data_IF_836070349917
#
_entry.id   IF_836070349917
#
_cell.length_a   1.000
_cell.length_b   1.000
_cell.length_c   1.000
_cell.angle_alpha   90.00
_cell.angle_beta   90.00
_cell.angle_gamma   90.00
#
_symmetry.space_group_name_H-M   'P 1'
#
loop_
_entity.id
_entity.type
_entity.pdbx_description
1 polymer ?
#
# COMPACT_ATOMS: atom_id res chain seq x y z
N UNK A 1 -4.24 35.18 -61.11
CA UNK A 1 -4.48 34.06 -60.43
C UNK A 1 -3.92 33.27 -59.50
N UNK A 2 -4.16 33.40 -57.97
CA UNK A 2 -3.17 32.77 -56.97
C UNK A 2 -3.75 31.81 -56.34
N UNK A 3 -3.11 30.34 -56.64
CA UNK A 3 -3.55 28.82 -56.00
C UNK A 3 -3.36 29.08 -54.61
N UNK A 4 -4.31 28.97 -53.83
CA UNK A 4 -4.14 28.71 -52.14
C UNK A 4 -4.13 27.40 -51.89
N UNK A 5 -3.47 26.42 -51.75
CA UNK A 5 -2.81 25.29 -51.47
C UNK A 5 -3.24 25.58 -49.81
N UNK A 6 -3.97 24.72 -49.73
CA UNK A 6 -4.15 24.10 -48.43
C UNK A 6 -3.78 22.19 -48.17
N UNK A 7 -2.74 22.74 -46.89
CA UNK A 7 -2.57 21.94 -46.38
C UNK A 7 -2.72 21.22 -45.32
N UNK A 8 -3.64 19.75 -45.47
CA UNK A 8 -4.72 19.11 -44.51
C UNK A 8 -3.35 18.71 -43.23
N UNK A 9 -3.46 19.26 -42.15
CA UNK A 9 -2.57 18.79 -40.81
C UNK A 9 -3.33 17.69 -40.39
N UNK A 10 -2.98 16.43 -40.51
CA UNK A 10 -3.67 15.41 -40.04
C UNK A 10 -2.94 15.04 -38.50
N UNK A 11 -3.67 15.71 -37.58
CA UNK A 11 -3.28 15.18 -36.08
C UNK A 11 -3.66 14.23 -35.91
N UNK A 12 -2.53 13.26 -35.60
CA UNK A 12 -2.37 11.58 -34.89
C UNK A 12 -2.70 12.04 -34.07
N UNK A 13 -4.12 11.85 -32.87
CA UNK A 13 -4.35 11.50 -31.88
C UNK A 13 -3.66 10.35 -31.09
N UNK A 14 -2.32 10.39 -30.99
CA UNK A 14 -1.95 8.93 -29.84
C UNK A 14 -2.58 8.73 -28.69
N UNK A 15 -3.64 7.83 -29.05
CA UNK A 15 -4.34 7.38 -27.50
C UNK A 15 -3.11 6.61 -27.09
N UNK A 16 -2.77 7.19 -26.39
CA UNK A 16 -2.04 7.06 -25.20
C UNK A 16 -2.77 5.43 -24.02
N UNK A 17 -2.66 4.16 -24.99
CA UNK A 17 -3.51 3.28 -24.08
C UNK A 17 -2.59 3.10 -22.53
N UNK A 18 -3.42 3.01 -21.68
CA UNK A 18 -2.84 2.95 -20.20
C UNK A 18 -2.16 2.01 -19.91
N UNK A 19 -1.11 1.82 -19.73
CA UNK A 19 -0.38 1.17 -19.40
C UNK A 19 -1.11 0.24 -18.48
N UNK A 20 -1.61 -0.60 -18.30
CA UNK A 20 -2.12 -1.37 -17.27
C UNK A 20 -1.46 -2.45 -16.37
N UNK A 21 -0.59 -1.91 -15.19
CA UNK A 21 0.38 -2.34 -14.91
C UNK A 21 0.33 -3.37 -14.04
N UNK A 22 1.25 -4.42 -13.34
CA UNK A 22 1.34 -5.84 -12.63
C UNK A 22 -0.12 -5.86 -11.97
N UNK A 23 -0.03 -4.21 -11.61
CA UNK A 23 -1.32 -4.07 -10.12
C UNK A 23 -2.64 -4.90 -10.51
N UNK A 24 -3.28 -4.69 -11.95
CA UNK A 24 -4.44 -5.59 -11.86
C UNK A 24 -4.38 -6.82 -12.29
N UNK A 25 -2.59 -7.42 -12.29
CA UNK A 25 -2.64 -8.73 -12.20
C UNK A 25 -2.95 -9.77 -11.15
N UNK A 26 -2.51 -8.71 -9.85
CA UNK A 26 -2.98 -9.45 -8.73
C UNK A 26 -4.32 -8.78 -8.24
N UNK A 27 -5.31 -8.21 -8.59
CA UNK A 27 -6.94 -7.86 -7.86
C UNK A 27 -7.35 -9.21 -7.60
N UNK A 28 -8.44 -9.47 -7.01
CA UNK A 28 -9.05 -9.89 -7.06
C UNK A 28 -8.86 -11.34 -7.23
N UNK A 29 -7.30 -11.63 -7.05
CA UNK A 29 -6.77 -12.76 -6.63
C UNK A 29 -6.63 -13.36 -5.13
N UNK A 30 -6.89 -14.46 -4.75
CA UNK A 30 -6.32 -14.71 -3.65
C UNK A 30 -5.12 -15.12 -3.38
N UNK A 31 -4.22 -14.65 -2.09
CA UNK A 31 -3.10 -14.27 -1.92
C UNK A 31 -2.19 -15.44 -1.88
N UNK A 32 -2.88 -17.24 -1.53
CA UNK A 32 -1.96 -17.76 -1.22
C UNK A 32 -2.18 -18.67 -3.41
N UNK A 33 -2.36 -17.86 -3.98
CA UNK A 33 -2.83 -18.50 -5.57
C UNK A 33 -2.05 -17.09 -6.23
N UNK A 34 -0.94 -16.58 -5.95
CA UNK A 34 -0.57 -15.60 -6.84
C UNK A 34 1.33 -16.10 -6.43
N UNK A 35 1.47 -16.66 -7.99
CA UNK A 35 3.11 -17.59 -8.16
C UNK A 35 4.08 -15.94 -8.09
N UNK A 36 5.15 -16.50 -7.27
CA UNK A 36 6.39 -15.30 -7.19
C UNK A 36 5.90 -14.36 -6.08
N UNK A 37 4.87 -14.35 -5.75
CA UNK A 37 4.53 -13.20 -4.41
C UNK A 37 5.38 -14.04 -3.78
N UNK A 38 6.47 -12.89 -2.84
CA UNK A 38 7.19 -13.03 -1.48
C UNK A 38 6.53 -11.90 -0.78
N UNK A 39 6.00 -12.18 0.56
CA UNK A 39 5.19 -11.40 1.64
C UNK A 39 6.85 -11.29 2.44
N UNK A 40 7.10 -10.06 3.03
CA UNK A 40 7.78 -9.51 3.70
C UNK A 40 7.46 -9.33 5.40
N UNK A 41 6.33 -8.77 5.38
CA UNK A 41 5.51 -8.12 6.62
C UNK A 41 4.40 -8.04 6.34
N UNK A 42 3.48 -8.89 7.06
CA UNK A 42 2.03 -8.48 7.11
C UNK A 42 1.30 -8.29 8.86
N UNK A 43 -0.25 -7.67 8.82
CA UNK A 43 -0.49 -7.34 9.84
C UNK A 43 -2.31 -7.33 9.47
N UNK A 44 -2.98 -8.39 10.35
CA UNK A 44 -3.95 -7.91 10.91
C UNK A 44 -4.77 -6.73 11.22
N UNK A 45 -5.79 -6.24 10.56
CA UNK A 45 -5.93 -4.76 10.86
C UNK A 45 -7.09 -5.22 12.26
N UNK A 46 -7.65 -4.03 13.48
CA UNK A 46 -8.65 -4.48 14.12
C UNK A 46 -8.91 -3.17 14.27
N UNK A 47 -10.72 -3.21 14.78
CA UNK A 47 -11.19 -2.12 14.65
C UNK A 47 -11.11 -1.41 16.09
N UNK A 48 -12.13 -0.09 16.18
CA UNK A 48 -11.76 0.45 17.87
C UNK A 48 -11.98 -0.32 19.04
N UNK A 49 -12.19 -1.31 19.02
CA UNK A 49 -12.78 -2.04 20.18
C UNK A 49 -12.21 -3.41 20.34
N UNK A 50 -10.57 -3.41 19.49
CA UNK A 50 -9.49 -4.15 19.42
C UNK A 50 -10.14 -5.70 19.12
N UNK A 51 -10.83 -5.34 18.09
CA UNK A 51 -11.67 -7.15 17.69
C UNK A 51 -11.43 -7.35 16.23
N UNK A 52 -10.30 -8.43 15.60
CA UNK A 52 -10.02 -8.56 14.12
C UNK A 52 -11.13 -8.55 13.31
N UNK A 53 -10.53 -7.47 12.44
CA UNK A 53 -11.70 -7.46 11.33
C UNK A 53 -11.13 -8.45 9.85
N UNK A 54 -12.28 -8.33 8.97
CA UNK A 54 -11.96 -9.00 7.28
C UNK A 54 -10.74 -8.10 6.86
N UNK A 55 -10.08 -7.52 7.62
CA UNK A 55 -8.90 -6.49 6.21
C UNK A 55 -7.25 -7.18 6.95
N UNK A 56 -6.41 -7.44 6.37
CA UNK A 56 -5.52 -7.37 6.34
C UNK A 56 -4.08 -6.45 5.42
N UNK A 57 -3.18 -6.18 5.98
CA UNK A 57 -1.87 -5.53 5.10
C UNK A 57 -1.12 -6.50 4.86
N UNK A 58 -0.66 -6.99 3.59
CA UNK A 58 1.06 -7.40 3.64
C UNK A 58 1.75 -6.51 2.54
N UNK A 59 2.96 -6.66 3.11
CA UNK A 59 4.10 -5.94 2.50
C UNK A 59 4.85 -7.03 1.54
N UNK A 60 5.66 -6.53 0.39
CA UNK A 60 6.36 -7.92 -0.08
C UNK A 60 6.69 -7.71 -1.38
N UNK A 61 6.86 -8.63 -2.38
CA UNK A 61 8.14 -8.48 -3.58
C UNK A 61 7.25 -9.55 -4.63
N UNK A 62 7.37 -8.47 -5.69
CA UNK A 62 5.79 -8.73 -7.05
C UNK A 62 7.09 -8.57 -8.18
N UNK A 63 7.45 -9.95 -9.32
CA UNK A 63 8.28 -9.22 -10.11
C UNK A 63 9.24 -8.18 -10.12
N UNK A 64 10.22 -8.39 -9.10
CA UNK A 64 10.91 -7.08 -8.30
C UNK A 64 10.34 -6.06 -7.89
N UNK A 65 9.10 -5.91 -7.62
CA UNK A 65 8.56 -4.34 -7.25
C UNK A 65 8.22 -5.08 -6.23
N UNK A 66 8.37 -3.53 -5.28
CA UNK A 66 7.53 -3.93 -3.61
C UNK A 66 6.30 -3.48 -3.81
N UNK A 67 5.41 -4.01 -2.76
CA UNK A 67 3.97 -3.60 -3.44
C UNK A 67 3.81 -3.81 -1.71
N UNK A 68 2.75 -3.17 -1.54
CA UNK A 68 1.16 -2.86 -0.45
C UNK A 68 0.33 -3.59 -1.16
N UNK A 69 -0.36 -4.83 -0.20
CA UNK A 69 -1.77 -5.20 -0.53
C UNK A 69 -2.47 -5.19 0.65
N UNK A 70 -3.69 -4.63 0.05
CA UNK A 70 -4.33 -4.74 1.47
C UNK A 70 -5.49 -5.72 0.71
N UNK A 71 -5.99 -6.76 2.01
CA UNK A 71 -6.44 -8.29 1.96
C UNK A 71 -7.94 -7.96 2.56
N UNK A 72 -8.80 -8.79 2.17
CA UNK A 72 -9.85 -9.23 2.72
C UNK A 72 -10.30 -10.88 2.72
N UNK A 73 -10.45 -10.94 4.02
CA UNK A 73 -11.00 -12.34 4.35
C UNK A 73 -11.82 -13.20 3.41
N UNK A 74 -12.15 -14.10 3.10
CA UNK A 74 -13.50 -14.89 2.20
C UNK A 74 -13.55 -15.49 3.33
N UNK A 75 -13.56 -15.74 3.89
CA UNK A 75 -14.21 -16.85 5.23
C UNK A 75 -13.39 -18.31 5.00
N UNK A 76 -12.78 -18.61 3.82
CA UNK A 76 -12.35 -19.99 3.28
C UNK A 76 -11.02 -20.34 4.57
N UNK A 77 -10.50 -21.43 4.39
CA UNK A 77 -9.55 -21.66 5.21
C UNK A 77 -8.62 -22.69 4.34
N UNK A 78 -7.26 -22.59 4.40
CA UNK A 78 -6.33 -23.63 3.52
C UNK A 78 -6.63 -25.33 4.06
N UNK A 79 -5.79 -25.84 3.58
CA UNK A 79 -5.65 -27.46 4.06
C UNK A 79 -5.25 -27.25 6.01
N UNK A 80 -4.05 -26.55 5.47
CA UNK A 80 -3.77 -26.16 7.25
C UNK A 80 -4.03 -25.33 7.69
N UNK A 81 -5.72 -25.07 7.67
CA UNK A 81 -6.55 -23.98 8.47
C UNK A 81 -5.61 -22.51 8.44
N UNK A 82 -4.85 -22.28 7.62
CA UNK A 82 -5.05 -20.76 7.55
C UNK A 82 -6.02 -20.03 6.61
N UNK A 83 -6.35 -18.60 6.79
CA UNK A 83 -7.03 -17.89 5.88
C UNK A 83 -6.37 -17.72 4.17
N UNK A 84 -7.89 -17.57 4.24
CA UNK A 84 -7.33 -17.09 2.20
C UNK A 84 -8.30 -16.13 1.78
N UNK A 85 -7.24 -14.99 1.50
CA UNK A 85 -7.66 -13.65 1.56
C UNK A 85 -7.76 -13.32 0.07
N UNK A 86 -8.51 -12.24 -0.22
CA UNK A 86 -8.70 -11.86 -1.50
C UNK A 86 -7.99 -10.29 -1.62
N UNK A 87 -7.22 -10.16 -2.68
CA UNK A 87 -6.50 -8.94 -2.93
C UNK A 87 -7.49 -7.41 -3.11
N UNK A 88 -7.86 -7.18 -2.86
CA UNK A 88 -8.84 -6.27 -2.86
C UNK A 88 -7.91 -4.42 -3.20
N UNK A 89 -6.78 -4.24 -2.86
CA UNK A 89 -6.11 -3.03 -3.66
C UNK A 89 -4.73 -3.50 -3.59
N UNK A 90 -3.96 -2.92 -4.48
CA UNK A 90 -2.55 -3.09 -4.82
C UNK A 90 -2.26 -1.75 -4.58
N UNK A 91 -1.11 -1.24 -3.86
CA UNK A 91 -0.23 0.11 -4.05
C UNK A 91 1.25 -0.92 -4.49
N UNK A 92 1.38 0.08 -5.18
CA UNK A 92 3.15 -0.01 -5.55
C UNK A 92 3.99 0.63 -4.80
N UNK A 93 5.12 0.22 -3.73
CA UNK A 93 5.76 0.78 -3.22
C UNK A 93 6.77 1.15 -2.98
N UNK A 94 7.76 1.28 -4.50
CA UNK A 94 9.16 1.32 -4.30
C UNK A 94 9.63 1.62 -2.64
N UNK A 95 10.67 1.03 -2.53
CA UNK A 95 11.32 0.71 -1.65
C UNK A 95 13.09 1.77 -1.54
N UNK A 96 12.64 3.21 -0.92
CA UNK A 96 13.66 3.82 -0.72
C UNK A 96 14.93 3.57 -0.15
N UNK A 97 15.92 3.77 -1.03
CA UNK A 97 17.48 3.68 -0.19
C UNK A 97 17.52 3.72 1.25
N UNK A 98 17.55 3.01 2.04
CA UNK A 98 18.40 2.71 3.21
C UNK A 98 16.95 2.97 4.02
N UNK A 99 15.98 3.46 3.86
CA UNK A 99 14.60 2.76 4.74
C UNK A 99 14.05 1.63 4.44
N UNK A 100 13.39 1.18 5.67
CA UNK A 100 12.31 -0.28 6.36
C UNK A 100 10.85 0.40 6.63
N UNK A 101 10.22 -0.79 5.83
CA UNK A 101 8.87 -0.69 6.16
C UNK A 101 8.41 -0.48 7.40
N UNK A 102 7.49 -0.38 7.75
CA UNK A 102 6.88 -0.42 9.17
C UNK A 102 5.48 -0.07 9.30
N UNK A 103 5.00 -1.07 9.86
CA UNK A 103 3.30 -1.30 9.71
C UNK A 103 2.67 -1.19 11.50
N UNK A 104 3.90 -0.90 12.09
CA UNK A 104 3.07 -0.43 13.45
C UNK A 104 4.33 0.87 13.97
N UNK A 105 3.69 1.17 15.27
CA UNK A 105 4.53 2.49 15.68
C UNK A 105 4.36 3.94 14.78
N UNK A 106 3.66 3.72 14.02
CA UNK A 106 3.13 5.58 13.30
C UNK A 106 1.85 5.52 13.35
N UNK A 107 1.90 7.14 13.70
CA UNK A 107 0.85 7.35 14.51
C UNK A 107 0.49 9.07 13.36
N UNK A 108 -0.88 9.64 13.82
CA UNK A 108 -0.96 11.09 13.27
C UNK A 108 -1.19 11.98 14.32
N UNK A 109 0.22 12.88 13.80
CA UNK A 109 0.18 14.30 14.62
C UNK A 109 -1.12 15.10 14.98
N UNK A 110 -1.02 15.43 16.26
CA UNK A 110 -0.38 15.90 17.68
C UNK A 110 -0.81 14.40 18.27
N UNK A 111 0.05 13.15 18.83
CA UNK A 111 0.07 12.33 19.37
C UNK A 111 1.05 10.81 19.97
N UNK A 112 1.06 10.71 20.65
CA UNK A 112 1.46 9.24 21.19
C UNK A 112 0.20 8.47 20.97
N UNK A 113 -0.71 8.97 21.42
CA UNK A 113 -1.47 7.59 21.27
C UNK A 113 -2.74 7.85 20.36
N UNK A 114 -2.28 6.88 18.91
CA UNK A 114 -2.77 6.71 18.37
C UNK A 114 -4.55 6.14 18.64
N UNK A 115 -5.42 6.51 18.45
CA UNK A 115 -6.80 5.66 18.84
C UNK A 115 -6.82 4.50 18.37
N UNK A 116 -7.10 3.61 18.84
CA UNK A 116 -7.60 1.97 18.65
C UNK A 116 -8.41 2.16 17.31
N UNK A 117 -7.76 1.48 16.53
CA UNK A 117 -8.18 1.25 14.87
C UNK A 117 -7.30 2.25 14.02
N UNK A 118 -6.46 3.07 14.58
CA UNK A 118 -5.61 4.05 13.29
C UNK A 118 -4.63 3.49 13.00
N UNK A 119 -4.30 2.54 11.40
CA UNK A 119 -3.35 2.07 11.06
C UNK A 119 -2.90 2.86 10.16
N UNK A 120 -1.61 3.48 10.34
CA UNK A 120 -0.34 3.70 9.19
C UNK A 120 0.97 3.19 9.06
N UNK A 121 1.17 3.22 7.89
CA UNK A 121 2.52 2.57 7.11
C UNK A 121 3.22 3.40 6.63
N UNK A 122 4.14 3.38 7.00
CA UNK A 122 5.72 4.37 6.46
C UNK A 122 6.61 3.69 5.82
N UNK A 123 7.57 4.25 5.13
CA UNK A 123 9.18 3.82 5.09
C UNK A 123 9.59 4.48 6.29
N UNK A 124 10.31 3.94 7.18
CA UNK A 124 11.19 5.24 8.22
C UNK A 124 12.86 4.69 7.80
N UNK A 125 13.69 5.46 8.41
CA UNK A 125 14.75 5.32 9.00
C UNK A 125 14.98 5.69 10.13
N UNK A 126 15.30 4.95 11.23
CA UNK A 126 15.54 5.21 12.49
C UNK A 126 17.47 5.55 12.55
N UNK A 127 17.54 6.45 13.57
CA UNK A 127 18.73 6.75 14.14
C UNK A 127 18.83 6.23 15.40
N UNK A 128 20.39 6.46 16.20
CA UNK A 128 20.25 6.63 17.64
C UNK A 128 19.40 6.75 18.62
N UNK A 129 17.70 6.76 18.21
CA UNK A 129 16.77 7.56 19.04
C UNK A 129 15.30 7.20 18.45
N UNK A 130 14.22 7.33 19.73
CA UNK A 130 13.17 6.67 19.51
C UNK A 130 12.65 7.31 17.67
N UNK A 131 12.92 8.75 17.59
CA UNK A 131 12.36 9.14 16.61
C UNK A 131 12.97 9.05 15.05
N UNK A 132 12.14 8.53 13.74
CA UNK A 132 13.09 8.53 12.73
C UNK A 132 13.58 9.62 12.60
N UNK A 133 14.85 9.43 11.43
CA UNK A 133 15.60 10.44 10.98
C UNK A 133 15.02 10.89 9.69
N UNK A 134 14.16 10.13 8.93
CA UNK A 134 13.62 10.46 7.41
C UNK A 134 12.40 9.44 7.50
N UNK A 135 11.20 10.04 6.80
CA UNK A 135 10.22 8.75 6.58
C UNK A 135 9.88 9.35 5.21
N UNK A 136 9.24 8.29 4.50
CA UNK A 136 9.08 8.34 2.97
C UNK A 136 7.82 7.65 2.42
N UNK A 137 7.27 8.36 2.06
CA UNK A 137 6.03 7.51 1.77
C UNK A 137 5.00 6.99 3.14
N UNK A 138 3.80 7.32 3.00
CA UNK A 138 2.83 7.12 4.50
C UNK A 138 1.61 6.70 3.53
N UNK A 139 0.81 5.59 4.25
CA UNK A 139 -0.38 5.14 3.62
C UNK A 139 -1.42 4.94 5.21
N UNK A 140 -2.87 4.92 4.89
CA UNK A 140 -3.41 5.01 6.38
C UNK A 140 -4.42 4.41 5.41
N UNK A 141 -4.99 3.54 6.50
CA UNK A 141 -6.18 2.65 6.20
C UNK A 141 -7.42 3.50 6.53
N UNK A 142 -8.61 3.81 5.40
CA UNK A 142 -9.96 4.30 5.79
C UNK A 142 -10.89 3.78 5.52
N UNK A 143 -11.08 3.52 7.27
CA UNK A 143 -12.29 2.46 7.32
C UNK A 143 -13.85 2.84 6.45
N UNK A 144 -13.67 3.91 6.36
CA UNK A 144 -14.90 3.95 5.14
C UNK A 144 -15.09 3.84 4.09
N UNK A 145 -13.60 4.34 3.36
CA UNK A 145 -13.29 3.80 2.48
C UNK A 145 -13.03 2.18 1.90
N UNK A 146 -12.84 1.68 3.21
CA UNK A 146 -12.34 0.29 3.04
C UNK A 146 -11.02 0.24 2.22
N UNK A 147 -9.85 1.43 2.13
CA UNK A 147 -8.91 1.29 1.49
C UNK A 147 -7.30 1.95 1.99
N UNK A 148 -6.49 1.69 1.53
CA UNK A 148 -5.43 2.29 1.78
C UNK A 148 -5.37 3.74 1.17
N UNK A 149 -5.50 5.16 1.82
CA UNK A 149 -4.70 6.43 0.74
C UNK A 149 -3.62 6.35 1.29
N UNK A 150 -2.84 7.42 0.27
CA UNK A 150 -1.55 8.00 0.99
C UNK A 150 -2.09 9.17 1.70
N UNK A 151 -0.71 9.32 2.80
CA UNK A 151 -1.30 10.76 4.08
C UNK A 151 0.36 11.73 3.70
N UNK A 152 0.29 12.69 4.02
CA UNK A 152 1.20 13.62 3.76
C UNK A 152 2.21 12.81 5.02
N UNK A 153 3.86 12.63 4.73
CA UNK A 153 4.98 12.28 5.44
C UNK A 153 5.02 13.12 6.83
N UNK A 154 4.40 14.94 6.45
CA UNK A 154 4.64 15.97 7.84
C UNK A 154 3.60 15.73 8.81
N UNK A 155 2.79 14.74 8.31
CA UNK A 155 1.48 14.31 9.29
C UNK A 155 1.62 13.43 9.92
N UNK A 156 2.52 12.55 9.61
CA UNK A 156 2.68 11.44 10.73
C UNK A 156 3.93 11.49 11.65
N UNK A 157 4.09 10.57 12.99
CA UNK A 157 5.09 10.62 13.88
C UNK A 157 5.33 9.49 14.21
N UNK A 158 6.29 8.38 13.73
CA UNK A 158 7.09 7.25 13.66
C UNK A 158 7.68 6.87 15.31
N UNK A 159 7.55 5.97 15.68
CA UNK A 159 8.37 5.57 16.61
C UNK A 159 8.76 4.07 16.56
N UNK A 160 9.97 3.55 16.92
CA UNK A 160 10.91 2.66 16.82
C UNK A 160 10.22 1.77 17.39
N UNK A 161 9.55 0.51 16.92
CA UNK A 161 8.83 -0.18 17.88
C UNK A 161 10.21 -1.37 18.94
N UNK A 162 9.80 -0.74 20.21
CA UNK A 162 10.63 -1.54 21.27
C UNK A 162 11.23 -0.84 22.03
N UNK A 163 11.25 0.77 21.77
CA UNK A 163 12.17 1.54 22.44
C UNK A 163 11.36 1.66 24.06
#
# INVERSE_FOLDING_TARGET
>A
MRRISAFAALAALLIAAPAFGFENELLGKRDVDVPGYKSEQGAVLFDEKGNETEFSIDYGVYKKNFVILLERDTGAKTKTESRVNEIVQVIRAPKPKGLDFYSVGCYLQPGPDAPPGEYIFAYALFGQGEKPVAIKGAWMFDWQAKKLVSIPEAKIDCREPGG
#
